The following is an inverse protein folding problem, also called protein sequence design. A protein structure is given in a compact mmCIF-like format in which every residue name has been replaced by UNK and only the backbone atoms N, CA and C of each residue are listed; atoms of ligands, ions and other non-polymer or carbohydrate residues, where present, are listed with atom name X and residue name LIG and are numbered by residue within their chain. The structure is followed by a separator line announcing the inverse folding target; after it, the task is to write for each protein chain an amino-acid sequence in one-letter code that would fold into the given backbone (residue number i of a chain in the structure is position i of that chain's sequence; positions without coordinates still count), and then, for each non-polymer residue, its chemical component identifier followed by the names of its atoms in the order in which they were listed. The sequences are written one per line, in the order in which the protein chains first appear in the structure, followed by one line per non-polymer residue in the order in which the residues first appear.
data_IF_844693533197
#
_entry.id   IF_844693533197
#
_cell.length_a   1.000
_cell.length_b   1.000
_cell.length_c   1.000
_cell.angle_alpha   90.00
_cell.angle_beta   90.00
_cell.angle_gamma   90.00
#
_symmetry.space_group_name_H-M   'P 1'
#
loop_
_entity.id
_entity.type
_entity.pdbx_description
1 polymer ?
#
# COMPACT_ATOMS: atom_id res chain seq x y z
N UNK A 1 -20.17 -6.90 -60.75
CA UNK A 1 -19.25 -7.61 -59.88
C UNK A 1 -18.00 -6.50 -59.75
N UNK A 2 -18.04 -6.04 -58.19
CA UNK A 2 -16.72 -5.59 -57.62
C UNK A 2 -16.71 -5.63 -55.87
N UNK A 3 -16.36 -7.42 -55.79
CA UNK A 3 -16.01 -7.77 -54.31
C UNK A 3 -14.98 -7.63 -54.33
N UNK A 4 -13.97 -6.98 -54.11
CA UNK A 4 -12.46 -6.88 -54.08
C UNK A 4 -11.76 -6.11 -53.54
N UNK A 5 -12.99 -4.89 -53.07
CA UNK A 5 -11.91 -3.45 -52.08
C UNK A 5 -12.44 -3.88 -50.91
N UNK A 6 -13.42 -4.54 -50.27
CA UNK A 6 -13.78 -4.49 -49.00
C UNK A 6 -12.83 -5.52 -47.95
N UNK A 7 -11.93 -6.38 -48.68
CA UNK A 7 -11.80 -7.70 -47.60
C UNK A 7 -9.66 -7.03 -46.99
N UNK A 8 -9.60 -6.48 -48.03
CA UNK A 8 -8.54 -5.95 -47.41
C UNK A 8 -8.25 -4.42 -46.76
N UNK A 9 -9.12 -3.98 -46.37
CA UNK A 9 -9.85 -2.78 -45.48
C UNK A 9 -9.80 -3.28 -44.35
N UNK A 10 -10.12 -4.66 -44.41
CA UNK A 10 -11.17 -5.25 -42.53
C UNK A 10 -9.91 -6.00 -42.37
N UNK A 11 -8.63 -6.65 -42.78
CA UNK A 11 -7.81 -7.30 -42.44
C UNK A 11 -6.45 -6.59 -41.98
N UNK A 12 -6.90 -5.30 -42.74
CA UNK A 12 -5.64 -3.75 -41.66
C UNK A 12 -6.12 -3.40 -40.78
N UNK A 13 -7.22 -3.55 -40.18
CA UNK A 13 -8.15 -2.95 -38.51
C UNK A 13 -7.55 -4.14 -37.60
N UNK A 14 -7.89 -5.15 -37.50
CA UNK A 14 -7.81 -6.19 -37.20
C UNK A 14 -6.16 -6.61 -36.60
N UNK A 15 -5.31 -5.85 -37.21
CA UNK A 15 -3.71 -6.08 -37.11
C UNK A 15 -3.48 -4.95 -36.64
N UNK A 16 -4.20 -3.96 -36.31
CA UNK A 16 -4.15 -2.74 -35.65
C UNK A 16 -4.40 -2.95 -34.20
N UNK A 17 -5.37 -3.67 -33.49
CA UNK A 17 -5.46 -3.82 -32.45
C UNK A 17 -5.06 -5.30 -32.18
N UNK A 18 -4.14 -5.53 -32.62
CA UNK A 18 -3.35 -7.24 -31.84
C UNK A 18 -2.09 -6.14 -31.45
N UNK A 19 -1.94 -5.13 -31.82
CA UNK A 19 -0.71 -4.13 -31.88
C UNK A 19 -0.56 -3.47 -30.45
N UNK A 20 -1.83 -3.03 -29.41
CA UNK A 20 -2.01 -2.79 -29.19
C UNK A 20 -2.63 -2.86 -27.79
N UNK A 21 -1.15 -3.65 -26.96
CA UNK A 21 -0.39 -4.19 -25.84
C UNK A 21 0.37 -3.70 -25.52
N UNK A 22 -0.15 -2.20 -25.02
CA UNK A 22 0.60 -1.19 -24.77
C UNK A 22 1.56 -1.36 -23.80
N UNK A 23 2.71 -1.71 -23.50
CA UNK A 23 3.60 -2.38 -22.44
C UNK A 23 3.56 -0.48 -22.17
N UNK A 24 3.18 -0.81 -20.75
CA UNK A 24 3.20 0.63 -20.16
C UNK A 24 4.50 0.93 -19.66
N UNK A 25 5.31 1.27 -20.36
CA UNK A 25 7.26 2.06 -20.06
C UNK A 25 6.56 3.19 -18.93
N UNK A 26 7.13 2.92 -17.77
CA UNK A 26 7.21 3.93 -16.61
C UNK A 26 6.09 3.92 -15.31
N UNK A 27 5.70 2.35 -15.67
CA UNK A 27 4.58 2.01 -14.18
C UNK A 27 5.96 1.21 -13.50
N UNK A 28 6.11 1.81 -11.92
CA UNK A 28 6.99 0.98 -11.01
C UNK A 28 6.28 -0.59 -10.41
N UNK A 29 6.24 -1.51 -9.75
CA UNK A 29 5.61 -2.65 -9.87
C UNK A 29 5.45 -2.21 -8.13
N UNK A 30 4.45 -2.03 -7.54
CA UNK A 30 4.87 -1.81 -6.10
C UNK A 30 4.69 -3.10 -5.03
N UNK A 31 4.94 -2.84 -3.51
CA UNK A 31 5.53 -4.11 -3.08
C UNK A 31 4.57 -4.92 -2.62
N UNK A 32 4.79 -6.11 -3.63
CA UNK A 32 3.45 -7.52 -3.34
C UNK A 32 3.03 -8.18 -1.76
N UNK A 33 2.35 -7.30 -1.42
CA UNK A 33 1.86 -7.52 0.47
C UNK A 33 0.10 -7.72 0.14
N UNK A 34 -0.14 -9.22 0.56
CA UNK A 34 -1.28 -9.14 0.60
C UNK A 34 -2.00 -7.97 0.96
N UNK A 35 -3.43 -7.84 0.43
CA UNK A 35 -3.83 -6.30 0.43
C UNK A 35 -4.52 -6.31 1.91
N UNK A 36 -5.31 -7.49 2.39
CA UNK A 36 -6.28 -7.54 2.99
C UNK A 36 -8.09 -7.28 2.90
N UNK A 37 -8.49 -6.87 3.52
CA UNK A 37 -8.56 -7.11 4.88
C UNK A 37 -8.07 -8.24 5.79
N UNK A 38 -6.82 -7.77 6.44
CA UNK A 38 -6.72 -8.94 7.71
C UNK A 38 -7.83 -8.40 8.90
N UNK A 39 -8.18 -9.74 8.95
CA UNK A 39 -9.18 -9.64 10.59
C UNK A 39 -8.81 -10.18 11.61
N UNK A 40 -8.61 -9.37 12.26
CA UNK A 40 -8.07 -10.09 13.94
C UNK A 40 -9.18 -9.83 14.86
N UNK A 41 -9.61 -10.75 15.91
CA UNK A 41 -10.58 -11.08 16.78
C UNK A 41 -10.14 -10.42 18.18
N UNK A 42 -8.51 -10.95 18.42
CA UNK A 42 -7.87 -10.61 19.21
C UNK A 42 -6.78 -10.12 19.34
N UNK A 43 -6.02 -9.63 20.57
CA UNK A 43 -4.72 -9.30 20.86
C UNK A 43 -3.30 -9.83 20.11
N UNK A 44 -2.68 -9.22 18.84
CA UNK A 44 -1.77 -10.14 18.06
C UNK A 44 -0.01 -9.28 18.61
N UNK A 45 0.90 -10.21 18.91
CA UNK A 45 1.57 -9.91 19.48
C UNK A 45 3.03 -10.18 17.59
N UNK A 46 3.40 -8.96 17.39
CA UNK A 46 4.50 -9.21 16.32
C UNK A 46 4.24 -10.22 14.74
N UNK A 47 2.78 -10.37 14.00
CA UNK A 47 2.37 -10.82 13.49
C UNK A 47 3.58 -10.18 12.25
N UNK A 48 4.26 -10.51 11.31
CA UNK A 48 5.05 -10.33 10.09
C UNK A 48 3.66 -10.65 8.45
N UNK A 49 3.77 -9.63 8.16
CA UNK A 49 3.55 -9.98 6.91
C UNK A 49 4.53 -9.57 5.43
N UNK A 50 4.73 -10.38 4.82
CA UNK A 50 5.62 -10.91 3.57
C UNK A 50 5.08 -10.39 2.45
N UNK A 51 6.34 -9.86 1.85
CA UNK A 51 6.30 -9.34 0.21
C UNK A 51 6.43 -10.43 -0.59
N UNK A 52 5.88 -10.89 -1.51
CA UNK A 52 6.04 -11.74 -2.50
C UNK A 52 7.21 -11.14 -3.75
N UNK A 53 7.25 -9.73 -3.85
CA UNK A 53 8.85 -9.35 -3.95
C UNK A 53 9.55 -8.69 -3.36
N UNK A 54 10.92 -8.09 -3.93
CA UNK A 54 12.26 -7.68 -3.23
C UNK A 54 12.04 -5.93 -3.43
N UNK A 55 10.69 -5.40 -4.16
CA UNK A 55 10.68 -3.68 -4.59
C UNK A 55 11.11 -2.76 -3.03
N UNK A 56 12.36 -1.87 -3.57
CA UNK A 56 12.29 -0.91 -2.23
C UNK A 56 11.31 -0.05 -2.05
N UNK A 57 10.44 0.05 -0.88
CA UNK A 57 9.41 0.81 -1.18
C UNK A 57 9.14 1.58 0.14
N UNK A 58 8.44 2.53 0.68
CA UNK A 58 8.44 3.75 1.45
C UNK A 58 7.19 3.53 1.91
N UNK A 59 6.62 3.52 3.35
CA UNK A 59 5.38 4.67 4.48
C UNK A 59 4.73 5.80 3.15
N UNK A 60 3.68 5.89 2.74
CA UNK A 60 3.15 6.99 1.94
C UNK A 60 2.33 7.41 2.76
N UNK A 61 1.18 6.77 3.14
CA UNK A 61 0.25 7.38 4.28
C UNK A 61 -0.10 6.30 4.77
N UNK A 62 -0.48 6.48 6.42
CA UNK A 62 -1.81 5.51 7.46
C UNK A 62 -3.17 6.28 7.36
N UNK A 63 -3.86 5.45 7.04
CA UNK A 63 -5.34 6.02 7.89
C UNK A 63 -6.01 5.26 8.88
N UNK A 64 -6.17 5.97 10.11
CA UNK A 64 -7.01 5.20 10.88
C UNK A 64 -8.41 5.45 11.53
N UNK A 65 -9.21 4.40 11.72
CA UNK A 65 -10.73 5.17 11.87
C UNK A 65 -11.26 5.87 10.95
N UNK A 66 -10.83 6.45 9.31
CA UNK A 66 -11.19 6.69 8.51
C UNK A 66 -10.68 8.27 8.84
N UNK A 67 -9.96 8.43 9.87
CA UNK A 67 -9.05 9.77 9.82
C UNK A 67 -7.20 9.86 9.33
N UNK A 68 -7.06 10.91 8.92
CA UNK A 68 -5.78 10.80 8.07
C UNK A 68 -4.11 10.95 8.58
N UNK A 69 -3.51 10.39 8.27
CA UNK A 69 -2.43 10.48 9.49
C UNK A 69 -1.95 12.14 9.85
N UNK A 70 -1.70 13.11 8.93
CA UNK A 70 -1.77 14.69 9.73
C UNK A 70 -2.79 14.96 10.48
N UNK A 71 -3.99 14.64 10.55
CA UNK A 71 -4.88 14.91 11.57
C UNK A 71 -4.63 14.10 12.83
N UNK A 72 -3.96 12.97 12.68
CA UNK A 72 -3.82 11.85 13.68
C UNK A 72 -2.57 12.44 14.42
N UNK A 73 -1.65 13.06 13.76
CA UNK A 73 -0.23 12.94 14.36
C UNK A 73 -0.25 14.59 15.48
N UNK A 74 -1.05 15.43 14.57
CA UNK A 74 -1.57 17.18 15.27
C UNK A 74 -2.27 16.84 16.49
N UNK A 75 -3.08 15.61 16.78
CA UNK A 75 -3.59 15.31 18.20
C UNK A 75 -3.15 14.30 18.84
N UNK A 76 -1.93 13.94 18.57
CA UNK A 76 -0.76 13.19 19.32
C UNK A 76 -1.59 11.67 19.41
N UNK A 77 -2.71 11.28 18.76
CA UNK A 77 -2.70 10.00 18.21
C UNK A 77 -2.73 9.01 17.40
N UNK A 78 -1.32 9.48 16.90
CA UNK A 78 -0.40 8.58 16.23
C UNK A 78 0.84 9.52 16.22
N UNK A 79 1.91 8.31 16.15
CA UNK A 79 3.18 8.83 16.47
C UNK A 79 4.28 8.76 15.18
N UNK A 80 4.88 8.93 14.53
CA UNK A 80 5.13 8.79 12.98
C UNK A 80 6.78 8.58 12.96
N UNK A 81 7.60 7.38 13.13
CA UNK A 81 9.39 7.70 13.04
C UNK A 81 9.77 7.82 11.90
N UNK A 82 10.66 8.58 11.73
CA UNK A 82 11.06 8.66 10.46
C UNK A 82 12.73 8.37 10.28
N UNK A 83 13.53 8.08 9.58
CA UNK A 83 14.69 7.76 9.15
C UNK A 83 14.98 9.45 9.03
N UNK A 84 16.34 9.54 9.24
CA UNK A 84 17.19 10.67 8.86
C UNK A 84 17.10 11.11 7.68
N UNK A 85 16.72 12.43 7.03
CA UNK A 85 16.52 12.71 5.47
C UNK A 85 17.72 12.82 4.98
N UNK A 86 17.94 12.53 4.10
CA UNK A 86 19.02 12.62 3.30
C UNK A 86 19.23 14.17 2.73
N UNK A 87 19.95 14.82 2.21
CA UNK A 87 20.33 16.03 1.86
C UNK A 87 19.83 15.60 0.03
N UNK A 88 20.23 14.60 -0.71
CA UNK A 88 19.52 13.99 -2.16
C UNK A 88 18.40 13.49 -1.85
N UNK A 89 17.55 13.31 -1.21
CA UNK A 89 16.27 12.67 -1.02
C UNK A 89 14.76 13.56 -1.55
N UNK A 90 13.96 13.29 -2.24
CA UNK A 90 12.63 13.66 -2.75
C UNK A 90 12.24 14.34 -1.12
N UNK A 91 11.87 13.86 -0.25
CA UNK A 91 11.03 14.18 0.85
C UNK A 91 12.33 15.16 2.19
N UNK A 92 11.69 16.14 2.54
CA UNK A 92 12.60 16.83 3.69
C UNK A 92 12.67 16.58 4.69
N UNK A 93 11.67 15.19 5.40
CA UNK A 93 11.21 14.84 6.62
C UNK A 93 11.38 13.33 6.76
N UNK A 94 12.43 13.09 5.38
CA UNK A 94 12.77 11.52 5.61
C UNK A 94 12.15 10.41 5.42
N UNK A 95 12.40 9.21 5.29
CA UNK A 95 11.27 8.14 4.89
C UNK A 95 10.92 7.52 6.18
N UNK A 96 9.14 7.73 6.72
CA UNK A 96 9.13 7.05 7.80
C UNK A 96 8.84 5.38 8.05
N UNK A 97 9.21 4.57 9.06
CA UNK A 97 9.71 2.89 8.74
C UNK A 97 8.87 3.00 9.92
N UNK A 98 8.37 3.95 11.05
CA UNK A 98 7.04 2.81 11.94
C UNK A 98 6.17 3.64 12.22
N UNK A 99 4.76 3.05 12.46
CA UNK A 99 3.84 4.08 12.71
C UNK A 99 3.40 3.28 14.13
N UNK A 100 2.86 4.12 15.36
CA UNK A 100 2.45 4.01 16.54
C UNK A 100 1.46 4.61 17.27
N UNK A 101 0.56 4.14 17.68
CA UNK A 101 -0.93 4.30 17.99
C UNK A 101 -1.27 3.70 19.45
N UNK A 102 -2.26 4.35 20.16
CA UNK A 102 -2.88 3.95 21.20
C UNK A 102 -2.95 2.38 21.73
N UNK A 103 -3.78 1.92 20.34
CA UNK A 103 -3.82 0.51 19.68
C UNK A 103 -3.48 -0.51 19.08
N UNK A 104 -2.14 0.40 18.45
CA UNK A 104 -1.20 -0.39 17.10
C UNK A 104 0.34 -0.23 17.26
N UNK A 105 0.71 -1.33 16.34
CA UNK A 105 2.06 -0.26 15.87
C UNK A 105 2.42 -1.34 14.34
N UNK A 106 2.91 -0.25 13.35
CA UNK A 106 3.29 -0.63 12.06
C UNK A 106 4.38 -0.56 11.86
N UNK A 107 5.45 -1.26 11.58
CA UNK A 107 6.83 -1.48 11.44
C UNK A 107 7.39 -1.73 10.08
N UNK A 108 8.22 -1.22 9.68
CA UNK A 108 8.83 -1.90 7.96
C UNK A 108 10.01 -2.64 8.67
N UNK A 109 10.37 -3.44 8.83
CA UNK A 109 11.70 -4.21 9.18
C UNK A 109 12.72 -3.98 7.86
N UNK A 110 12.13 -4.16 7.24
CA UNK A 110 12.97 -4.50 5.30
C UNK A 110 11.95 -4.03 4.40
N UNK A 111 12.79 -4.30 3.28
CA UNK A 111 12.27 -3.93 2.22
C UNK A 111 10.91 -5.42 1.25
N UNK A 112 11.13 -6.25 2.54
CA UNK A 112 9.74 -7.94 2.15
C UNK A 112 9.45 -7.91 3.50
N UNK A 113 9.16 -7.33 4.58
CA UNK A 113 8.69 -7.95 5.71
C UNK A 113 8.22 -6.52 6.43
N UNK A 114 7.22 -6.18 7.13
CA UNK A 114 6.08 -5.47 7.67
C UNK A 114 6.26 -5.91 9.24
N UNK A 115 6.30 -5.90 10.29
CA UNK A 115 5.93 -6.18 11.61
C UNK A 115 4.63 -5.76 11.84
N UNK A 116 3.08 -6.12 12.43
CA UNK A 116 2.37 -5.34 13.06
C UNK A 116 2.10 -5.97 14.70
N UNK A 117 1.85 -5.13 15.24
CA UNK A 117 1.47 -5.67 16.71
C UNK A 117 -0.02 -4.73 17.31
N UNK A 118 -0.96 -5.46 17.70
CA UNK A 118 -2.26 -5.09 17.76
C UNK A 118 -2.67 -5.41 19.57
N UNK A 119 -2.84 -4.24 20.29
CA UNK A 119 -3.11 -4.50 21.25
C UNK A 119 -4.67 -5.01 21.20
N UNK A 120 -5.16 -5.90 22.69
CA UNK A 120 -6.38 -5.55 22.89
C UNK A 120 -7.46 -4.75 22.51
N UNK A 121 -8.54 -5.43 22.47
CA UNK A 121 -9.58 -4.51 22.15
C UNK A 121 -10.37 -4.53 23.46
N UNK A 122 -10.20 -3.21 24.10
CA UNK A 122 -11.19 -3.74 25.44
C UNK A 122 -12.29 -2.49 25.02
N UNK A 123 -12.70 -1.74 23.95
CA UNK A 123 -13.35 -0.59 23.12
C UNK A 123 -14.57 -1.74 22.67
N UNK A 124 -14.71 -2.86 22.80
CA UNK A 124 -15.66 -3.49 21.94
C UNK A 124 -16.67 -2.77 20.99
N UNK A 125 -15.59 -1.61 19.82
CA UNK A 125 -15.92 -1.57 18.87
C UNK A 125 -14.79 -1.79 17.48
N UNK A 126 -15.48 -1.77 16.48
CA UNK A 126 -14.61 -2.04 15.50
C UNK A 126 -13.70 -1.01 15.00
N UNK A 127 -12.45 -1.57 15.05
CA UNK A 127 -11.62 -0.44 14.38
C UNK A 127 -10.84 -1.20 13.50
N UNK A 128 -10.03 -0.04 12.70
CA UNK A 128 -9.24 -0.12 11.41
C UNK A 128 -8.03 0.60 11.46
N UNK A 129 -7.10 0.13 10.43
CA UNK A 129 -6.30 1.35 9.94
C UNK A 129 -6.03 0.24 8.51
N UNK A 130 -5.55 1.41 7.83
CA UNK A 130 -5.09 0.81 6.29
C UNK A 130 -3.56 2.05 6.14
N UNK A 131 -2.52 1.08 5.70
CA UNK A 131 -1.53 2.10 5.28
C UNK A 131 -1.20 1.66 4.15
N UNK A 132 -0.35 2.35 3.00
CA UNK A 132 0.05 2.75 1.78
C UNK A 132 1.50 2.27 1.53
N UNK A 133 2.37 1.44 1.08
CA UNK A 133 3.70 1.06 0.46
C UNK A 133 4.04 1.55 -0.52
N UNK A 134 4.45 2.21 -1.05
CA UNK A 134 4.89 2.73 -2.43
C UNK A 134 6.20 2.69 -2.65
N UNK A 135 5.68 2.42 -4.20
CA UNK A 135 7.27 2.52 -4.93
C UNK A 135 7.21 3.14 -6.30
N UNK A 136 7.65 4.59 -6.19
CA UNK A 136 7.30 5.62 -7.22
C UNK A 136 6.17 6.07 -7.09
N UNK A 137 5.61 5.89 -8.52
CA UNK A 137 4.15 6.22 -8.85
C UNK A 137 2.94 4.88 -8.20
N UNK A 138 3.48 3.93 -7.88
CA UNK A 138 2.64 2.80 -7.49
C UNK A 138 2.42 2.22 -6.03
N UNK A 139 1.26 1.88 -5.34
CA UNK A 139 1.60 1.82 -4.30
C UNK A 139 0.60 0.36 -3.97
N UNK A 140 0.69 -0.36 -2.86
CA UNK A 140 -0.11 -1.30 -2.31
C UNK A 140 -1.00 -1.04 -0.99
N UNK A 141 -2.14 -0.91 -0.55
CA UNK A 141 -2.70 -0.76 0.45
C UNK A 141 -3.22 -1.83 1.13
N UNK A 142 -2.62 -1.88 2.36
CA UNK A 142 -3.13 -2.96 3.64
C UNK A 142 -3.90 -2.73 4.78
N UNK A 143 -4.70 -3.28 4.57
CA UNK A 143 -6.41 -3.15 5.49
C UNK A 143 -5.94 -3.89 6.64
N UNK A 144 -6.13 -3.39 7.74
CA UNK A 144 -6.03 -4.38 8.91
C UNK A 144 -7.07 -3.81 9.69
N UNK A 145 -7.98 -4.91 10.22
CA UNK A 145 -9.33 -4.61 10.65
C UNK A 145 -9.32 -5.45 11.98
N UNK A 146 -9.61 -5.11 13.08
CA UNK A 146 -9.95 -5.48 14.97
C UNK A 146 -11.22 -5.46 15.11
N UNK A 147 -11.82 -7.03 14.98
CA UNK A 147 -13.62 -6.79 15.82
C UNK A 147 -13.72 -6.46 16.75
N UNK A 148 -14.75 -6.25 17.11
CA UNK A 148 -15.47 -6.35 18.62
C UNK A 148 -15.53 -7.52 19.28
N UNK A 149 -14.67 -7.33 20.61
CA UNK A 149 -14.66 -9.23 21.05
C UNK A 149 -16.03 -9.64 21.68
#
# INVERSE_FOLDING_TARGET
MNRFNYSIFFTCIILLFSSSCKKLDGLATPPDFDAGPHIFSTAVKDTVLISKNDQRWWFERITVDGFEDYDLEKNNKLTCYRRDAKPSADSPLGEVYKYESVWFTVEKLDERRIKISLKENKEGVVRTFTFSASVGNANRKVTIVQNQK
#
